data_IF_292448724045
#
_entry.id   IF_292448724045
#
_cell.length_a   1.000
_cell.length_b   1.000
_cell.length_c   1.000
_cell.angle_alpha   90.00
_cell.angle_beta   90.00
_cell.angle_gamma   90.00
#
_symmetry.space_group_name_H-M   'P 1'
#
loop_
_entity.id
_entity.type
_entity.pdbx_description
1 polymer ?
#
# COMPACT_ATOMS: atom_id res chain seq x y z
N UNK A 1 25.59 1.50 -24.72
CA UNK A 1 23.96 0.93 -23.85
C UNK A 1 23.41 2.17 -23.21
N UNK A 2 21.86 2.32 -23.53
CA UNK A 2 20.57 3.49 -23.34
C UNK A 2 20.67 3.19 -21.48
N UNK A 3 20.60 4.64 -20.45
CA UNK A 3 20.22 4.54 -19.61
C UNK A 3 19.42 6.06 -19.31
N UNK A 4 18.44 5.89 -18.76
CA UNK A 4 17.89 7.01 -17.93
C UNK A 4 18.62 8.03 -17.20
N UNK A 5 18.19 8.95 -17.26
CA UNK A 5 19.03 10.31 -16.59
C UNK A 5 18.15 11.12 -15.58
N UNK A 6 18.56 11.08 -14.09
CA UNK A 6 17.70 11.98 -13.72
C UNK A 6 17.81 13.93 -14.28
N UNK A 7 16.57 14.45 -14.01
CA UNK A 7 15.55 13.84 -13.33
C UNK A 7 14.41 12.97 -13.58
N UNK A 8 14.40 12.45 -14.63
CA UNK A 8 13.60 11.34 -15.11
C UNK A 8 13.91 10.19 -15.09
N UNK A 9 12.15 9.53 -15.17
CA UNK A 9 12.45 7.91 -15.09
C UNK A 9 11.56 7.89 -16.03
N UNK A 10 12.66 6.99 -16.67
CA UNK A 10 12.79 6.73 -18.66
C UNK A 10 12.79 5.38 -18.94
N UNK A 11 12.02 4.89 -19.50
CA UNK A 11 12.07 2.98 -19.69
C UNK A 11 11.65 2.97 -21.58
N UNK A 12 12.59 2.14 -22.36
CA UNK A 12 12.30 1.58 -23.74
C UNK A 12 11.07 1.01 -23.61
N UNK A 13 9.95 1.29 -24.44
CA UNK A 13 8.90 0.63 -24.74
C UNK A 13 8.85 -0.01 -26.06
N UNK A 14 9.80 0.09 -26.94
CA UNK A 14 10.01 -0.57 -28.29
C UNK A 14 11.20 0.13 -28.79
N UNK A 15 11.67 -1.36 -29.41
CA UNK A 15 13.46 -1.32 -30.07
C UNK A 15 12.46 -1.22 -31.47
N UNK A 16 13.25 -0.34 -32.66
CA UNK A 16 12.26 -0.07 -34.10
C UNK A 16 13.65 -0.87 -34.87
N UNK A 17 14.97 -1.00 -34.82
CA UNK A 17 15.51 -1.71 -35.91
C UNK A 17 15.95 -2.69 -35.03
N UNK A 18 17.16 -3.43 -35.74
CA UNK A 18 17.89 -4.55 -35.20
C UNK A 18 19.38 -4.61 -34.70
N UNK A 19 19.89 -3.27 -34.33
CA UNK A 19 20.85 -3.25 -33.94
C UNK A 19 20.70 -1.97 -32.57
N UNK A 20 19.74 -2.09 -32.36
CA UNK A 20 18.81 -1.47 -31.00
C UNK A 20 19.22 0.01 -31.09
N UNK A 21 19.61 1.09 -32.26
CA UNK A 21 20.08 2.16 -32.04
C UNK A 21 18.85 3.20 -31.98
N UNK A 22 17.52 2.72 -32.48
CA UNK A 22 16.38 3.75 -32.72
C UNK A 22 15.58 3.32 -31.40
N UNK A 23 15.03 3.95 -30.56
CA UNK A 23 14.19 3.66 -29.62
C UNK A 23 13.05 4.14 -29.19
N UNK A 24 11.57 3.79 -29.27
CA UNK A 24 10.94 4.26 -28.58
C UNK A 24 10.76 4.17 -26.86
N UNK A 25 11.00 5.20 -26.23
CA UNK A 25 11.02 5.72 -24.73
C UNK A 25 9.94 6.27 -24.15
N UNK A 26 9.17 5.95 -22.77
CA UNK A 26 8.11 6.49 -22.54
C UNK A 26 8.83 7.06 -20.94
N UNK A 27 9.15 8.42 -21.36
CA UNK A 27 9.61 9.52 -20.22
C UNK A 27 8.61 10.36 -19.53
N UNK A 28 8.51 10.42 -18.31
CA UNK A 28 8.01 10.66 -17.61
C UNK A 28 9.14 11.34 -16.04
N UNK A 29 8.01 12.64 -15.45
CA UNK A 29 9.11 13.01 -14.14
C UNK A 29 8.13 13.08 -13.06
N UNK A 30 8.13 13.59 -11.95
CA UNK A 30 6.93 13.86 -10.69
C UNK A 30 6.37 15.15 -11.28
N UNK A 31 6.91 16.01 -12.20
CA UNK A 31 5.99 17.20 -12.71
C UNK A 31 5.60 16.85 -14.32
N UNK A 32 6.32 16.26 -14.66
CA UNK A 32 5.71 15.70 -16.25
C UNK A 32 5.64 14.47 -16.42
N UNK A 33 3.42 14.48 -17.02
CA UNK A 33 3.27 13.26 -17.50
C UNK A 33 4.11 12.54 -18.39
N UNK A 34 3.54 11.23 -18.57
CA UNK A 34 4.46 10.13 -19.79
C UNK A 34 4.22 10.59 -20.62
N UNK A 35 5.44 10.73 -21.48
CA UNK A 35 5.33 10.99 -22.95
C UNK A 35 6.00 10.14 -24.02
N UNK A 36 5.85 9.26 -25.26
CA UNK A 36 6.45 8.76 -26.02
C UNK A 36 7.44 9.92 -26.73
N UNK A 37 9.14 9.00 -26.66
CA UNK A 37 9.96 9.95 -27.27
C UNK A 37 10.73 8.65 -28.49
N UNK A 38 11.48 9.24 -29.35
CA UNK A 38 12.09 8.51 -30.01
C UNK A 38 13.65 9.51 -29.73
N UNK A 39 14.15 8.14 -29.09
CA UNK A 39 15.94 8.04 -29.25
C UNK A 39 16.70 7.62 -30.04
N UNK A 40 17.58 8.46 -30.60
CA UNK A 40 18.66 7.33 -31.34
C UNK A 40 20.12 7.52 -30.48
N UNK A 41 19.90 6.10 -30.18
CA UNK A 41 21.76 6.01 -29.11
C UNK A 41 22.78 6.04 -29.97
N UNK A 42 23.22 5.99 -31.01
CA UNK A 42 24.01 6.05 -32.36
C UNK A 42 24.50 7.52 -32.42
N UNK A 43 23.14 8.22 -32.69
CA UNK A 43 23.42 9.56 -32.96
C UNK A 43 23.32 10.75 -31.72
N UNK A 44 24.37 11.46 -31.30
CA UNK A 44 24.51 12.61 -30.82
C UNK A 44 23.32 13.17 -31.07
N UNK A 45 21.88 12.80 -31.46
CA UNK A 45 20.82 14.04 -31.77
C UNK A 45 19.86 13.51 -30.46
N UNK A 46 19.58 15.02 -30.09
CA UNK A 46 18.25 15.31 -28.82
C UNK A 46 17.12 14.42 -29.52
N UNK A 47 16.65 13.82 -28.41
CA UNK A 47 15.77 13.03 -28.49
C UNK A 47 14.40 13.74 -28.76
N UNK A 48 13.25 12.99 -29.83
CA UNK A 48 12.35 14.03 -30.42
C UNK A 48 11.17 12.83 -29.71
N UNK A 49 10.25 14.21 -28.91
CA UNK A 49 9.14 14.04 -28.67
C UNK A 49 7.94 13.81 -29.23
N UNK A 50 7.55 12.09 -29.16
CA UNK A 50 6.40 11.89 -30.32
C UNK A 50 4.85 12.33 -29.35
N UNK A 51 4.38 12.82 -28.40
CA UNK A 51 3.29 12.91 -28.03
C UNK A 51 3.44 13.70 -26.58
N UNK A 52 1.71 14.41 -26.31
CA UNK A 52 2.35 16.02 -25.90
C UNK A 52 1.31 15.67 -24.93
N UNK A 53 0.87 14.47 -23.88
CA UNK A 53 -0.05 14.14 -23.05
C UNK A 53 -0.41 15.28 -22.02
N UNK A 54 -1.04 15.80 -21.68
CA UNK A 54 -1.39 16.73 -20.62
C UNK A 54 -1.57 16.39 -19.03
N UNK A 55 -1.07 16.56 -18.40
CA UNK A 55 -0.94 16.15 -16.71
C UNK A 55 -2.69 15.96 -16.15
N UNK A 56 -3.25 14.76 -16.53
CA UNK A 56 -4.16 14.21 -16.08
C UNK A 56 -5.33 14.45 -14.36
N UNK A 57 -3.97 14.90 -13.41
CA UNK A 57 -4.80 14.97 -11.99
C UNK A 57 -3.84 16.47 -12.03
N UNK A 58 -4.02 17.71 -12.44
CA UNK A 58 -3.69 19.25 -12.35
C UNK A 58 -3.98 19.89 -10.54
N UNK A 59 -4.93 18.87 -9.80
CA UNK A 59 -5.04 18.83 -8.31
C UNK A 59 -3.99 18.56 -7.56
N UNK A 60 -2.80 17.78 -7.82
CA UNK A 60 -1.84 17.08 -7.10
C UNK A 60 -0.90 17.71 -7.18
N UNK A 61 -0.86 18.84 -8.29
CA UNK A 61 0.46 19.32 -8.71
C UNK A 61 1.24 20.14 -7.37
N UNK A 62 2.28 20.26 -7.02
CA UNK A 62 2.84 20.87 -5.92
C UNK A 62 3.04 19.79 -4.64
N UNK A 63 2.37 18.79 -4.82
CA UNK A 63 2.29 17.83 -4.05
C UNK A 63 4.03 16.88 -3.43
N UNK A 64 4.43 17.08 -3.13
CA UNK A 64 6.09 16.40 -2.23
C UNK A 64 6.04 15.29 -2.31
N UNK A 65 7.21 14.76 -3.38
CA UNK A 65 6.81 12.91 -3.46
C UNK A 65 8.60 13.03 -3.01
N UNK A 66 8.56 12.21 -2.15
CA UNK A 66 9.73 11.55 -1.35
C UNK A 66 10.10 10.33 -0.99
N UNK A 67 11.41 9.23 -1.92
CA UNK A 67 11.48 7.46 -1.78
C UNK A 67 11.78 8.14 -0.31
N UNK A 68 11.54 7.44 0.77
CA UNK A 68 12.21 6.85 1.91
C UNK A 68 12.97 5.70 2.72
N UNK A 69 13.87 5.85 2.75
CA UNK A 69 14.68 4.43 3.49
C UNK A 69 14.86 4.35 4.99
N UNK A 70 14.44 3.41 5.33
CA UNK A 70 14.74 3.00 7.02
C UNK A 70 15.34 1.62 7.16
N UNK A 71 16.15 1.31 8.50
CA UNK A 71 16.54 0.35 8.91
C UNK A 71 15.23 -0.67 9.91
N UNK A 72 15.37 -1.41 9.68
CA UNK A 72 14.10 -2.27 10.30
C UNK A 72 14.91 -2.90 11.54
N UNK A 73 14.64 -3.14 12.98
CA UNK A 73 15.36 -3.56 14.18
C UNK A 73 16.51 -4.77 13.92
N UNK A 74 16.27 -5.46 12.78
CA UNK A 74 17.25 -6.39 12.81
C UNK A 74 18.03 -5.91 11.78
N UNK A 75 17.95 -5.08 11.45
CA UNK A 75 18.72 -4.44 10.37
C UNK A 75 18.65 -4.13 8.58
N UNK A 76 17.48 -4.93 8.22
CA UNK A 76 16.51 -5.13 7.45
C UNK A 76 16.26 -3.47 7.00
N UNK A 77 16.90 -3.59 5.58
CA UNK A 77 16.55 -1.76 4.64
C UNK A 77 15.38 -2.03 4.20
N UNK A 78 14.46 -1.12 4.76
CA UNK A 78 12.83 -0.73 4.37
C UNK A 78 12.65 0.23 3.52
N UNK A 79 11.65 0.47 2.77
CA UNK A 79 11.37 1.70 1.98
C UNK A 79 9.89 2.29 1.53
N UNK A 80 9.69 3.28 1.78
CA UNK A 80 8.11 3.91 1.26
C UNK A 80 7.74 5.02 0.78
N UNK A 81 6.85 5.29 -0.38
CA UNK A 81 7.17 6.88 -0.82
C UNK A 81 6.10 7.76 -0.29
N UNK A 82 7.02 8.43 0.51
CA UNK A 82 6.10 9.72 1.15
C UNK A 82 5.95 11.01 -0.11
N UNK A 83 4.23 11.40 0.19
CA UNK A 83 3.52 12.49 -0.09
C UNK A 83 3.22 13.38 1.05
N UNK A 84 3.59 14.52 0.98
CA UNK A 84 3.16 15.50 1.83
C UNK A 84 2.26 16.83 0.86
N UNK A 85 1.38 18.00 1.56
CA UNK A 85 0.30 18.57 0.97
C UNK A 85 1.46 19.68 0.19
N UNK A 86 0.96 20.52 -0.83
CA UNK A 86 1.36 21.58 -1.64
C UNK A 86 2.31 22.02 -0.37
N UNK A 87 3.41 22.85 -0.56
CA UNK A 87 4.11 23.72 0.45
C UNK A 87 4.30 23.55 1.97
N UNK A 88 3.59 22.13 2.34
CA UNK A 88 4.27 21.52 3.65
C UNK A 88 5.30 21.97 4.11
N UNK A 89 5.78 22.32 5.39
CA UNK A 89 6.97 22.52 6.08
C UNK A 89 6.90 22.03 7.31
N UNK A 90 7.45 20.63 7.76
CA UNK A 90 7.28 19.79 9.22
C UNK A 90 7.72 21.26 10.59
N UNK A 91 8.48 22.31 10.16
CA UNK A 91 8.83 22.84 11.13
C UNK A 91 7.69 23.79 11.30
N UNK A 92 7.07 24.68 10.49
CA UNK A 92 6.25 25.82 10.02
C UNK A 92 5.01 25.25 10.70
N UNK A 93 4.47 23.98 9.93
CA UNK A 93 2.91 23.50 10.02
C UNK A 93 3.05 22.24 10.96
N UNK A 94 4.09 21.82 11.56
CA UNK A 94 3.65 20.92 12.57
C UNK A 94 3.21 19.55 11.75
N UNK A 95 2.70 18.71 13.10
CA UNK A 95 3.25 17.11 12.67
C UNK A 95 1.71 17.07 11.80
N UNK A 96 1.07 16.10 10.80
CA UNK A 96 0.09 15.76 9.71
C UNK A 96 -0.41 14.52 10.77
N UNK A 97 -1.54 14.16 10.63
CA UNK A 97 -2.23 13.25 10.41
C UNK A 97 -1.74 11.92 8.99
N UNK A 98 -1.45 10.73 9.45
CA UNK A 98 -0.67 9.91 8.37
C UNK A 98 -2.09 8.77 7.84
N UNK A 99 -1.71 8.79 6.92
CA UNK A 99 -2.14 7.22 5.84
C UNK A 99 -1.49 6.38 6.15
N UNK A 100 -1.22 5.33 6.36
CA UNK A 100 0.05 4.49 5.45
C UNK A 100 -1.38 3.17 4.81
N UNK A 101 -0.26 2.72 3.67
CA UNK A 101 -0.98 2.12 2.72
C UNK A 101 0.16 1.09 2.76
N UNK A 102 -0.51 -0.31 2.79
CA UNK A 102 0.66 -1.30 2.59
C UNK A 102 -0.09 -2.93 1.62
N UNK A 103 0.90 -3.82 1.41
CA UNK A 103 0.95 -5.17 0.91
C UNK A 103 1.82 -5.83 1.28
N UNK A 104 2.27 -6.77 1.90
CA UNK A 104 3.28 -7.54 2.55
C UNK A 104 3.39 -8.57 1.17
N UNK A 105 4.25 -8.70 1.18
CA UNK A 105 5.44 -9.49 0.21
C UNK A 105 6.52 -10.60 1.25
N UNK A 106 6.49 -11.58 0.67
CA UNK A 106 7.53 -13.04 1.79
C UNK A 106 8.42 -12.84 0.31
N UNK A 107 9.51 -13.32 1.29
CA UNK A 107 10.56 -13.35 0.61
C UNK A 107 11.15 -14.56 1.00
N UNK A 108 12.32 -15.16 0.07
CA UNK A 108 13.17 -16.44 0.57
C UNK A 108 14.42 -16.26 1.21
N UNK A 109 14.92 -15.06 0.54
CA UNK A 109 16.17 -13.64 0.98
C UNK A 109 15.81 -12.59 1.01
N UNK A 110 16.68 -12.42 2.50
CA UNK A 110 16.41 -10.75 3.19
C UNK A 110 17.36 -9.79 2.01
N UNK A 111 18.03 -10.23 1.13
CA UNK A 111 18.67 -9.29 -0.07
C UNK A 111 17.91 -9.10 -1.13
N UNK A 112 17.00 -9.75 -1.24
CA UNK A 112 16.04 -10.06 -2.43
C UNK A 112 14.92 -8.61 -1.23
N UNK A 113 14.18 -9.15 -0.03
CA UNK A 113 13.51 -8.01 0.07
C UNK A 113 14.04 -6.69 0.89
N UNK A 114 15.77 -6.27 1.15
CA UNK A 114 16.08 -5.22 1.26
C UNK A 114 16.09 -4.26 -0.11
N UNK A 115 15.83 -4.91 -1.25
CA UNK A 115 16.09 -4.03 -2.47
C UNK A 115 14.75 -2.77 -2.68
N UNK A 116 15.39 -1.64 -2.58
CA UNK A 116 14.61 -0.45 -2.72
C UNK A 116 13.92 -0.76 -4.31
N UNK A 117 12.38 -0.54 -4.67
CA UNK A 117 11.56 -0.52 -5.61
C UNK A 117 11.14 0.68 -5.81
N UNK A 118 11.16 0.94 -7.09
CA UNK A 118 10.53 1.85 -7.49
C UNK A 118 11.67 3.29 -8.05
N UNK A 119 10.99 4.49 -7.95
CA UNK A 119 11.59 5.60 -8.53
C UNK A 119 10.85 7.05 -8.12
N UNK A 120 11.89 7.37 -7.41
CA UNK A 120 11.34 9.00 -6.99
C UNK A 120 11.03 9.86 -8.10
N UNK A 121 11.24 9.67 -9.39
CA UNK A 121 10.94 10.25 -10.51
C UNK A 121 9.75 10.30 -11.51
N UNK A 122 9.14 8.89 -11.01
CA UNK A 122 7.78 8.46 -11.59
C UNK A 122 6.92 9.54 -11.43
N UNK A 123 6.46 10.06 -12.01
CA UNK A 123 4.72 10.54 -12.14
C UNK A 123 3.86 10.61 -11.23
N UNK A 124 3.32 11.08 -10.63
CA UNK A 124 2.40 10.63 -9.94
C UNK A 124 0.97 10.49 -10.43
N UNK A 125 0.15 9.42 -10.53
CA UNK A 125 -0.73 8.74 -10.34
C UNK A 125 -2.19 8.07 -9.65
N UNK A 126 -3.21 8.69 -9.41
CA UNK A 126 -4.57 8.50 -9.32
C UNK A 126 -4.91 6.95 -9.92
N UNK A 127 -5.81 6.18 -8.51
CA UNK A 127 -6.06 5.45 -9.30
C UNK A 127 -7.75 4.92 -8.27
N UNK A 128 -8.54 4.40 -8.43
CA UNK A 128 -9.20 3.80 -7.44
C UNK A 128 -8.70 3.29 -6.72
N UNK A 129 -7.88 2.79 -6.32
CA UNK A 129 -6.99 2.08 -5.08
C UNK A 129 -6.24 3.14 -4.40
N UNK A 130 -5.70 4.03 -5.00
CA UNK A 130 -4.46 4.63 -4.79
C UNK A 130 -4.97 5.72 -3.27
N UNK A 131 -4.49 5.81 -2.31
CA UNK A 131 -4.69 6.63 -0.88
C UNK A 131 -4.12 8.03 -1.39
N UNK A 132 -3.61 8.43 -2.07
CA UNK A 132 -3.27 9.50 -2.58
C UNK A 132 -4.08 10.80 -2.46
N UNK A 133 -5.38 11.09 -2.93
CA UNK A 133 -6.34 11.60 -2.38
C UNK A 133 -6.59 11.81 -1.19
N UNK A 134 -6.47 11.51 -0.13
CA UNK A 134 -5.99 12.42 1.30
C UNK A 134 -4.84 13.21 1.43
N UNK A 135 -3.83 12.95 0.18
CA UNK A 135 -3.12 14.66 0.54
C UNK A 135 -3.73 15.34 0.55
N UNK A 136 -5.02 15.68 -0.56
CA UNK A 136 -5.56 16.74 -0.75
C UNK A 136 -6.41 17.27 0.67
N UNK A 137 -6.48 16.92 1.44
CA UNK A 137 -7.60 16.31 3.24
C UNK A 137 -6.37 16.58 4.29
N UNK A 138 -5.37 17.16 3.59
CA UNK A 138 -4.26 17.30 4.60
C UNK A 138 -3.42 16.29 5.45
N UNK A 139 -3.41 15.23 5.04
CA UNK A 139 -2.90 14.11 5.36
C UNK A 139 -1.25 13.55 4.86
N UNK A 140 -0.62 13.16 5.52
CA UNK A 140 0.46 12.72 4.87
C UNK A 140 0.69 11.35 4.63
N UNK A 141 0.69 10.81 3.54
CA UNK A 141 0.21 9.76 2.99
C UNK A 141 1.98 9.05 2.95
N UNK A 142 2.36 7.75 3.20
CA UNK A 142 3.03 6.60 3.04
C UNK A 142 2.78 5.98 2.51
N UNK A 143 2.64 5.61 0.96
CA UNK A 143 2.32 4.30 0.16
C UNK A 143 2.94 3.53 -0.46
N UNK A 144 3.19 2.74 -1.01
CA UNK A 144 4.01 1.60 -1.16
C UNK A 144 4.80 1.24 -0.03
N UNK A 145 4.22 1.18 1.51
CA UNK A 145 5.42 0.78 2.41
C UNK A 145 5.84 -0.66 2.84
N UNK A 146 6.88 -0.99 2.15
CA UNK A 146 7.31 -2.28 2.51
C UNK A 146 6.94 -3.26 3.52
N UNK A 147 6.35 -4.40 3.51
CA UNK A 147 6.12 -4.56 4.37
C UNK A 147 6.84 -6.30 4.34
N UNK A 148 7.99 -6.83 3.94
CA UNK A 148 8.75 -8.14 4.04
C UNK A 148 8.51 -8.69 4.68
N UNK A 149 8.16 -10.01 4.46
CA UNK A 149 8.20 -11.36 5.77
C UNK A 149 9.02 -12.23 4.91
N UNK A 150 9.88 -12.27 5.47
CA UNK A 150 11.88 -13.31 5.14
C UNK A 150 11.48 -14.13 5.83
N UNK A 151 11.95 -15.78 5.01
CA UNK A 151 12.00 -17.09 5.38
C UNK A 151 13.38 -17.66 4.70
N UNK A 152 14.84 -17.55 5.48
CA UNK A 152 15.56 -17.73 5.05
C UNK A 152 16.13 -19.33 4.91
N UNK A 153 16.83 -19.70 4.58
CA UNK A 153 16.86 -21.54 4.10
C UNK A 153 15.76 -22.66 4.13
N UNK A 154 15.91 -23.53 5.05
CA UNK A 154 14.61 -23.95 5.31
C UNK A 154 13.52 -23.16 6.07
N UNK A 155 13.73 -22.19 6.36
CA UNK A 155 12.37 -21.53 7.52
C UNK A 155 12.02 -20.99 6.02
N UNK A 156 10.19 -21.25 6.50
CA UNK A 156 8.93 -19.98 5.92
C UNK A 156 9.03 -19.18 6.06
N UNK A 157 8.37 -17.89 5.40
CA UNK A 157 8.53 -16.70 5.91
C UNK A 157 7.45 -16.69 6.92
N UNK A 158 6.22 -17.59 6.13
CA UNK A 158 5.15 -17.14 7.30
C UNK A 158 4.83 -17.61 8.42
N UNK A 159 6.21 -18.52 8.93
CA UNK A 159 6.10 -18.91 10.14
C UNK A 159 6.43 -18.21 11.39
N UNK A 160 6.97 -16.61 10.62
CA UNK A 160 7.05 -15.14 11.32
C UNK A 160 6.59 -14.10 11.08
N UNK A 161 5.31 -14.82 10.41
CA UNK A 161 4.63 -13.56 9.69
C UNK A 161 4.71 -12.02 10.60
N UNK A 162 4.02 -12.79 11.74
CA UNK A 162 3.06 -11.51 12.84
C UNK A 162 4.20 -10.74 12.95
N UNK A 163 5.53 -11.15 13.57
CA UNK A 163 6.47 -10.56 14.34
C UNK A 163 7.17 -9.62 13.57
N UNK A 164 7.58 -10.31 11.93
CA UNK A 164 8.24 -9.63 11.15
C UNK A 164 7.06 -8.10 10.79
N UNK A 165 5.61 -8.48 10.57
CA UNK A 165 5.11 -7.78 10.19
C UNK A 165 4.89 -6.20 11.26
N UNK A 166 4.31 -6.53 12.25
CA UNK A 166 4.82 -5.90 13.69
C UNK A 166 6.63 -4.86 13.62
N UNK A 167 7.11 -5.42 13.32
CA UNK A 167 8.46 -5.14 13.21
C UNK A 167 8.10 -3.83 11.83
N UNK A 168 8.06 -4.20 11.02
CA UNK A 168 7.94 -3.32 9.26
C UNK A 168 7.12 -2.27 9.70
N UNK A 169 6.17 -2.27 10.65
CA UNK A 169 5.05 -1.07 10.66
C UNK A 169 5.82 -0.45 11.70
N UNK A 170 6.51 -0.88 12.70
CA UNK A 170 7.03 -0.28 14.40
C UNK A 170 7.99 0.90 13.36
N UNK A 171 8.89 -0.02 12.47
CA UNK A 171 9.89 1.23 11.72
C UNK A 171 9.51 1.81 10.80
N UNK A 172 8.11 1.61 10.21
CA UNK A 172 7.50 3.04 9.32
C UNK A 172 7.37 3.64 9.95
N UNK A 173 6.12 3.50 11.59
CA UNK A 173 6.45 4.62 12.08
C UNK A 173 7.07 5.53 13.05
N UNK A 174 8.31 5.23 12.56
CA UNK A 174 9.16 5.53 13.46
C UNK A 174 9.82 6.27 12.68
N UNK A 175 10.21 5.99 11.36
CA UNK A 175 10.46 6.91 10.17
C UNK A 175 9.68 8.37 10.19
N UNK A 176 8.99 8.30 9.90
CA UNK A 176 7.61 9.45 9.49
C UNK A 176 8.00 10.47 11.14
N UNK A 177 7.99 9.73 11.88
CA UNK A 177 7.66 10.48 13.39
C UNK A 177 8.85 11.10 13.43
N UNK A 178 10.51 10.24 13.40
CA UNK A 178 11.60 11.03 13.22
C UNK A 178 12.20 12.23 12.45
N UNK A 179 10.80 12.22 11.28
CA UNK A 179 11.36 13.22 10.25
C UNK A 179 10.26 14.32 10.65
N UNK A 180 9.49 14.52 11.91
CA UNK A 180 8.92 15.41 12.75
C UNK A 180 7.30 15.40 11.37
N UNK A 181 7.09 14.57 10.77
CA UNK A 181 5.94 14.67 9.74
C UNK A 181 4.99 13.96 10.35
N UNK A 182 4.81 12.96 10.94
CA UNK A 182 3.76 11.75 11.46
C UNK A 182 3.55 12.67 12.87
N UNK A 183 2.38 12.71 13.41
CA UNK A 183 2.14 12.62 14.40
C UNK A 183 2.00 11.02 15.04
N UNK A 184 2.36 10.32 16.16
CA UNK A 184 2.32 9.27 16.26
C UNK A 184 0.60 8.67 17.19
N UNK A 185 0.14 9.89 17.47
CA UNK A 185 -1.25 9.80 17.68
C UNK A 185 -2.10 9.39 16.53
N UNK A 186 -1.38 9.63 15.66
CA UNK A 186 -3.19 10.17 14.15
C UNK A 186 -2.01 9.54 13.05
N UNK A 187 -2.13 8.00 13.40
CA UNK A 187 -1.80 7.28 12.25
C UNK A 187 -2.68 6.57 11.85
N UNK A 188 -3.07 6.08 11.04
CA UNK A 188 -3.98 5.18 10.15
C UNK A 188 -2.92 4.37 9.37
N UNK A 189 -3.98 2.23 9.47
CA UNK A 189 -3.47 1.59 8.40
C UNK A 189 -4.45 1.21 7.57
N UNK A 190 -4.10 0.94 6.23
CA UNK A 190 -5.31 0.41 5.33
C UNK A 190 -4.22 -0.37 4.65
N UNK A 191 -5.17 -0.88 3.61
CA UNK A 191 -4.86 -1.56 2.71
C UNK A 191 -5.93 -2.34 1.60
N UNK A 192 -5.65 -2.84 0.43
CA UNK A 192 -6.80 -3.94 -0.32
C UNK A 192 -6.08 -5.64 -0.75
N UNK A 193 -6.94 -6.21 -0.20
CA UNK A 193 -6.92 -8.12 -0.55
C UNK A 193 -5.59 -8.30 0.45
N UNK A 194 -4.63 -8.62 0.17
CA UNK A 194 -3.53 -8.66 1.36
C UNK A 194 -3.04 -7.62 2.49
N UNK A 195 -3.43 -6.98 1.56
CA UNK A 195 -3.00 -5.43 2.61
C UNK A 195 -3.82 -5.33 3.21
N UNK A 196 -5.36 -5.42 3.07
CA UNK A 196 -6.26 -5.49 4.38
C UNK A 196 -6.37 -6.58 5.13
N UNK A 197 -6.23 -8.11 4.80
CA UNK A 197 -5.57 -8.95 5.92
C UNK A 197 -4.57 -8.07 6.87
N UNK A 198 -3.32 -7.65 6.14
CA UNK A 198 -2.35 -7.11 6.83
C UNK A 198 -2.98 -6.26 7.75
N UNK A 199 -3.59 -4.96 7.54
CA UNK A 199 -4.04 -4.20 8.08
C UNK A 199 -5.12 -5.20 9.60
N UNK A 200 -6.07 -5.97 9.45
CA UNK A 200 -7.04 -6.69 10.14
C UNK A 200 -5.77 -7.61 10.99
N UNK A 201 -4.57 -7.73 11.00
CA UNK A 201 -3.93 -8.73 11.53
C UNK A 201 -2.94 -7.49 12.83
N UNK A 202 -2.36 -6.65 12.28
CA UNK A 202 -1.85 -4.98 12.49
C UNK A 202 -2.74 -4.40 13.50
N UNK A 203 -3.97 -4.63 13.47
CA UNK A 203 -5.35 -4.13 14.51
C UNK A 203 -5.19 -5.37 15.81
N UNK A 204 -5.42 -6.24 15.53
CA UNK A 204 -5.42 -7.73 16.30
C UNK A 204 -4.34 -7.90 17.13
N UNK A 205 -2.53 -7.16 17.07
CA UNK A 205 -1.71 -8.29 17.74
C UNK A 205 -1.20 -6.48 17.85
N UNK A 206 -1.44 -5.28 17.62
CA UNK A 206 -0.76 -3.94 18.27
C UNK A 206 -2.02 -2.84 18.28
N UNK A 207 -1.30 -1.79 19.12
CA UNK A 207 -2.03 -0.66 19.52
C UNK A 207 -1.81 0.66 19.02
N UNK A 208 -0.87 -0.08 17.65
CA UNK A 208 0.31 1.44 17.01
C UNK A 208 -0.25 2.19 16.35
N UNK A 209 -2.16 1.76 15.51
CA UNK A 209 -2.21 2.33 14.85
C UNK A 209 -3.81 3.53 15.86
N UNK A 210 -4.23 4.30 14.85
CA UNK A 210 -5.40 5.56 15.85
C UNK A 210 -6.60 4.94 14.87
N UNK A 211 -6.41 4.14 13.12
CA UNK A 211 -7.83 3.76 12.31
C UNK A 211 -7.34 2.63 11.54
N UNK A 212 -7.64 1.70 11.37
CA UNK A 212 -7.94 0.89 9.72
C UNK A 212 -9.00 0.95 9.29
N UNK A 213 -8.48 0.79 7.68
CA UNK A 213 -9.43 0.75 6.51
C UNK A 213 -8.78 -1.18 6.02
N UNK A 214 -9.60 -1.73 6.03
CA UNK A 214 -9.47 -3.20 5.20
C UNK A 214 -10.69 -3.03 3.82
N UNK A 215 -10.32 -3.30 2.92
CA UNK A 215 -10.73 -3.46 1.03
C UNK A 215 -10.46 -4.95 0.93
N UNK A 216 -11.59 -5.64 0.90
CA UNK A 216 -11.91 -7.33 0.15
C UNK A 216 -10.53 -8.21 0.92
N UNK A 217 -10.48 -7.75 1.91
CA UNK A 217 -9.68 -8.78 2.53
C UNK A 217 -9.88 -10.04 2.96
N UNK A 218 -9.58 -11.05 3.25
CA UNK A 218 -9.53 -12.50 3.96
C UNK A 218 -8.95 -12.60 5.09
N UNK A 219 -9.53 -13.17 6.51
CA UNK A 219 -9.75 -12.83 7.31
C UNK A 219 -9.68 -14.19 8.30
N UNK A 220 -10.07 -14.90 7.70
CA UNK A 220 -9.84 -16.04 8.36
C UNK A 220 -9.22 -17.77 7.30
N UNK A 221 -7.83 -17.76 7.63
CA UNK A 221 -6.86 -18.66 6.57
C UNK A 221 -7.35 -19.81 6.34
N UNK A 222 -8.07 -20.60 7.56
CA UNK A 222 -9.04 -21.69 7.47
C UNK A 222 -10.20 -21.89 6.15
N UNK A 223 -10.28 -20.91 5.63
CA UNK A 223 -11.47 -20.93 4.43
C UNK A 223 -10.36 -20.80 2.88
N UNK A 224 -9.44 -20.98 2.94
CA UNK A 224 -8.07 -20.78 1.98
C UNK A 224 -7.41 -22.16 2.13
N UNK A 225 -7.79 -23.23 2.75
CA UNK A 225 -6.62 -24.37 3.39
C UNK A 225 -6.18 -25.55 2.36
N UNK A 226 -6.15 -24.93 0.98
CA UNK A 226 -4.59 -25.38 0.41
C UNK A 226 -3.78 -24.41 0.07
N UNK A 227 -3.34 -23.32 0.53
CA UNK A 227 -2.59 -22.24 0.81
C UNK A 227 -3.02 -20.47 0.05
N UNK A 228 -1.90 -19.65 0.13
CA UNK A 228 -2.17 -18.55 0.45
C UNK A 228 -1.25 -17.93 -0.27
N UNK A 229 -1.53 -16.88 -1.20
CA UNK A 229 -0.11 -15.96 -1.73
C UNK A 229 1.26 -16.83 -1.63
N UNK A 230 2.38 -16.80 -0.62
CA UNK A 230 3.68 -17.72 -0.69
C UNK A 230 3.61 -18.72 0.02
N UNK A 231 2.11 -19.31 0.89
CA UNK A 231 1.89 -20.18 1.69
C UNK A 231 1.28 -21.32 0.70
N UNK A 232 2.28 -22.36 0.79
CA UNK A 232 1.83 -23.56 -0.14
C UNK A 232 1.62 -25.09 0.79
N UNK A 233 1.53 -24.90 2.05
CA UNK A 233 1.60 -25.87 2.86
C UNK A 233 -0.10 -25.48 2.90
N UNK A 234 -0.60 -26.89 3.11
CA UNK A 234 -2.15 -27.28 3.39
C UNK A 234 -2.37 -26.81 4.95
N UNK A 235 -3.74 -26.47 5.17
CA UNK A 235 -4.11 -26.19 6.83
C UNK A 235 -3.63 -27.48 7.55
N UNK A 236 -3.74 -28.48 7.27
CA UNK A 236 -3.69 -29.77 8.07
C UNK A 236 -2.09 -30.25 8.05
N UNK A 237 -0.89 -29.74 7.46
CA UNK A 237 0.40 -29.38 7.02
C UNK A 237 1.47 -28.15 8.20
N UNK A 238 0.33 -27.25 8.20
CA UNK A 238 0.74 -26.25 8.98
C UNK A 238 -0.15 -25.31 9.83
N UNK A 239 -1.20 -26.02 10.70
CA UNK A 239 -2.04 -25.21 11.12
C UNK A 239 -2.42 -24.72 12.26
N UNK A 240 -1.14 -24.26 13.00
CA UNK A 240 -0.35 -22.96 13.65
C UNK A 240 -0.18 -21.83 12.87
N UNK A 241 0.05 -22.21 11.57
CA UNK A 241 0.29 -21.17 10.33
C UNK A 241 -1.28 -20.10 9.98
N UNK A 242 -1.85 -21.32 9.95
CA UNK A 242 -3.49 -20.60 9.58
C UNK A 242 -3.80 -19.78 10.41
N UNK A 243 -3.87 -20.51 11.81
CA UNK A 243 -4.57 -19.97 12.94
C UNK A 243 -3.91 -18.00 13.14
N UNK A 244 -2.72 -18.83 13.74
CA UNK A 244 -1.90 -17.28 14.07
C UNK A 244 -1.98 -16.37 13.22
N UNK A 245 -1.90 -16.36 11.86
CA UNK A 245 -1.91 -15.60 10.64
C UNK A 245 -3.96 -14.86 10.18
N UNK A 246 -4.70 -15.98 10.60
CA UNK A 246 -6.07 -15.32 11.15
C UNK A 246 -6.59 -14.29 11.75
N UNK A 247 -7.00 -13.06 11.55
CA UNK A 247 -7.09 -11.86 12.56
C UNK A 247 -8.39 -12.06 12.96
N UNK A 248 -9.09 -13.18 12.25
CA UNK A 248 -10.24 -13.67 12.93
C UNK A 248 -9.97 -14.13 14.51
N UNK A 249 -9.29 -15.00 14.25
CA UNK A 249 -8.79 -15.97 15.54
C UNK A 249 -8.44 -15.02 17.14
N UNK A 250 -8.11 -13.80 16.44
CA UNK A 250 -7.76 -12.21 17.65
C UNK A 250 -8.81 -11.54 17.28
N UNK A 251 -9.95 -11.42 16.90
CA UNK A 251 -11.19 -10.70 16.63
C UNK A 251 -11.52 -10.12 18.19
N UNK A 252 -11.49 -10.19 19.18
CA UNK A 252 -11.48 -9.65 20.55
C UNK A 252 -10.43 -8.72 21.23
N UNK A 253 -8.95 -8.92 21.11
CA UNK A 253 -7.85 -8.49 20.90
C UNK A 253 -8.49 -6.58 20.07
N UNK A 254 -8.84 -7.25 19.25
CA UNK A 254 -9.14 -5.89 18.43
C UNK A 254 -9.80 -4.59 18.96
N UNK A 255 -9.19 -3.45 19.49
CA UNK A 255 -9.33 -2.28 20.36
C UNK A 255 -9.96 -0.70 19.14
N UNK A 256 -8.50 -0.91 18.35
CA UNK A 256 -8.42 0.37 16.99
C UNK A 256 -9.68 -0.03 16.37
N UNK A 257 -10.62 1.17 15.84
CA UNK A 257 -11.46 1.55 14.87
C UNK A 257 -11.10 0.66 13.70
N UNK A 258 -11.79 -0.31 13.05
CA UNK A 258 -11.78 -0.79 11.76
C UNK A 258 -12.99 -0.69 11.02
N UNK A 259 -13.15 -0.31 9.71
CA UNK A 259 -13.75 0.15 8.49
C UNK A 259 -13.60 -0.95 7.59
N UNK A 260 -13.98 -2.03 7.07
CA UNK A 260 -14.09 -3.05 5.97
C UNK A 260 -15.03 -2.77 4.78
N UNK A 261 -14.40 -2.78 3.82
CA UNK A 261 -15.11 -2.26 2.76
C UNK A 261 -14.79 -3.88 1.70
N UNK A 262 -16.19 -4.12 1.20
CA UNK A 262 -15.61 -5.43 0.22
C UNK A 262 -16.89 -5.26 -0.96
N UNK A 263 -16.98 -5.38 -2.21
CA UNK A 263 -17.20 -6.39 -3.09
C UNK A 263 -18.48 -7.23 -3.29
N UNK A 264 -19.58 -7.34 -3.22
CA UNK A 264 -20.95 -8.34 -2.77
C UNK A 264 -20.76 -9.22 -3.70
N UNK A 265 -19.88 -9.11 -4.82
CA UNK A 265 -19.94 -10.21 -6.41
C UNK A 265 -18.36 -10.98 -6.15
N UNK A 266 -17.42 -9.78 -5.29
CA UNK A 266 -16.17 -10.82 -5.32
C UNK A 266 -16.26 -12.05 -5.20
N UNK A 267 -15.37 -13.04 -6.95
CA UNK A 267 -14.70 -13.89 -6.70
C UNK A 267 -13.36 -14.39 -6.67
N UNK A 268 -12.34 -13.68 -6.30
CA UNK A 268 -11.22 -14.02 -6.05
C UNK A 268 -11.32 -15.23 -4.52
N UNK A 269 -10.85 -16.26 -5.13
CA UNK A 269 -10.83 -17.56 -4.28
C UNK A 269 -10.57 -17.15 -3.00
N UNK A 270 -9.44 -15.91 -2.53
CA UNK A 270 -8.80 -16.05 -0.99
C UNK A 270 -9.48 -14.90 -0.15
N UNK A 271 -10.73 -14.03 -1.17
CA UNK A 271 -11.28 -13.26 -0.62
C UNK A 271 -13.02 -13.13 -0.95
N UNK A 272 -13.90 -14.02 -0.59
CA UNK A 272 -15.39 -14.55 -0.88
C UNK A 272 -15.63 -13.31 0.29
N UNK A 273 -16.94 -12.61 -0.20
CA UNK A 273 -17.34 -11.36 0.91
C UNK A 273 -18.00 -12.18 2.23
N UNK A 274 -18.04 -13.43 2.35
CA UNK A 274 -18.30 -14.14 3.93
C UNK A 274 -16.77 -13.62 4.84
N UNK A 275 -15.74 -13.47 3.60
CA UNK A 275 -14.81 -13.12 4.71
C UNK A 275 -14.65 -12.05 5.93
N UNK A 276 -15.32 -10.80 5.36
CA UNK A 276 -15.70 -9.47 5.61
C UNK A 276 -16.59 -9.82 6.80
N UNK A 277 -17.85 -10.47 6.37
CA UNK A 277 -19.24 -10.70 6.80
C UNK A 277 -19.08 -11.13 8.32
N UNK A 278 -18.05 -12.66 7.88
CA UNK A 278 -17.76 -13.05 9.18
C UNK A 278 -16.97 -12.44 10.74
N UNK A 279 -16.01 -11.64 9.70
CA UNK A 279 -15.14 -10.71 10.75
C UNK A 279 -15.33 -9.95 11.05
N UNK A 280 -16.42 -9.28 10.52
CA UNK A 280 -17.71 -7.86 10.93
C UNK A 280 -18.32 -8.66 11.99
N UNK A 281 -19.20 -9.87 11.79
CA UNK A 281 -20.11 -9.95 13.31
C UNK A 281 -18.56 -10.67 14.37
N UNK A 282 -17.40 -10.99 14.62
CA UNK A 282 -16.77 -11.38 15.40
C UNK A 282 -16.11 -10.35 15.93
N UNK A 283 -15.75 -9.21 15.54
CA UNK A 283 -15.60 -7.68 15.83
C UNK A 283 -16.67 -7.48 16.94
N UNK A 284 -17.95 -7.13 16.15
CA UNK A 284 -19.43 -6.94 16.74
C UNK A 284 -19.86 -7.50 17.68
N UNK A 285 -19.62 -8.55 17.78
CA UNK A 285 -19.59 -9.35 19.08
C UNK A 285 -18.78 -9.70 20.04
N UNK A 286 -17.31 -8.80 20.37
CA UNK A 286 -16.54 -8.28 21.22
C UNK A 286 -16.57 -6.90 21.40
N UNK A 287 -17.47 -6.59 20.79
CA UNK A 287 -17.88 -4.68 21.23
C UNK A 287 -16.55 -3.65 20.41
N UNK A 288 -16.07 -4.32 19.33
CA UNK A 288 -15.04 -3.43 19.13
C UNK A 288 -15.74 -2.30 17.95
N UNK A 289 -15.31 -1.33 17.69
CA UNK A 289 -15.28 -0.33 16.83
C UNK A 289 -15.27 -0.18 15.42
N UNK A 290 -16.42 -0.85 14.34
CA UNK A 290 -16.52 -1.51 13.34
C UNK A 290 -17.28 -1.03 12.28
N UNK A 291 -17.27 -1.08 11.41
CA UNK A 291 -18.23 -0.90 9.99
C UNK A 291 -18.08 -1.61 8.98
N UNK A 292 -19.00 -2.36 8.26
CA UNK A 292 -18.88 -3.25 6.98
C UNK A 292 -19.63 -2.55 5.98
N UNK A 293 -19.23 -2.39 4.74
CA UNK A 293 -19.45 -2.06 3.62
C UNK A 293 -19.47 -2.28 2.10
N UNK A 294 -20.88 -3.43 2.06
CA UNK A 294 -20.76 -4.13 1.01
C UNK A 294 -21.13 -3.28 -0.23
N UNK A 295 -20.23 -3.33 -1.21
CA UNK A 295 -20.31 -2.72 -2.89
C UNK A 295 -21.11 -3.85 -3.44
N UNK A 296 -22.40 -3.37 -3.86
CA UNK A 296 -23.07 -4.28 -5.19
C UNK A 296 -22.57 -4.49 -6.17
N UNK A 297 -23.02 -5.19 -6.69
CA UNK A 297 -22.00 -6.17 -7.92
C UNK A 297 -20.55 -5.71 -8.13
N UNK A 298 -19.66 -4.85 -7.34
CA UNK A 298 -18.68 -5.28 -7.72
C UNK A 298 -17.41 -6.26 -7.12
N UNK A 299 -16.47 -6.87 -8.04
CA UNK A 299 -16.02 -7.82 -7.92
C UNK A 299 -14.89 -7.53 -6.77
N UNK A 300 -13.48 -8.02 -7.06
CA UNK A 300 -11.88 -8.07 -6.23
C UNK A 300 -11.56 -6.47 -6.13
N UNK A 301 -11.69 -5.70 -7.46
CA UNK A 301 -11.59 -4.44 -7.94
C UNK A 301 -12.46 -4.03 -8.49
N UNK A 302 -13.15 -2.54 -7.40
CA UNK A 302 -13.98 -1.56 -7.94
C UNK A 302 -14.03 -1.12 -8.99
N UNK A 303 -15.03 -0.74 -9.84
CA UNK A 303 -15.18 -0.29 -11.10
C UNK A 303 -16.43 0.58 -11.56
N UNK A 304 -17.68 0.45 -10.47
CA UNK A 304 -18.47 1.95 -10.78
C UNK A 304 -17.76 2.61 -10.15
N UNK A 305 -18.36 4.10 -10.79
CA UNK A 305 -18.21 5.16 -10.07
C UNK A 305 -19.04 5.24 -9.23
N UNK A 306 -20.08 5.23 -8.78
CA UNK A 306 -21.03 5.33 -7.43
C UNK A 306 -20.40 4.54 -6.50
N UNK A 307 -19.86 3.38 -6.62
CA UNK A 307 -18.74 3.05 -5.74
C UNK A 307 -17.81 3.05 -5.20
N UNK A 308 -17.03 3.61 -6.48
CA UNK A 308 -15.85 4.24 -6.55
C UNK A 308 -16.43 5.85 -5.29
N UNK A 309 -16.94 6.77 -5.72
CA UNK A 309 -17.20 7.64 -4.39
C UNK A 309 -17.32 7.63 -3.36
N UNK A 310 -18.37 6.32 -3.13
CA UNK A 310 -18.40 5.72 -1.84
C UNK A 310 -17.98 5.41 -0.89
N UNK A 311 -16.99 4.58 -2.14
CA UNK A 311 -15.80 4.07 -0.97
C UNK A 311 -14.93 5.37 -0.38
N UNK A 312 -14.64 6.18 -1.29
CA UNK A 312 -14.22 7.50 -0.86
C UNK A 312 -14.73 8.17 0.17
N UNK A 313 -16.19 8.04 0.00
CA UNK A 313 -17.14 8.93 1.26
C UNK A 313 -17.13 8.09 2.83
N UNK A 314 -16.82 7.04 2.61
CA UNK A 314 -16.57 6.08 3.78
C UNK A 314 -15.44 6.27 4.87
N UNK A 315 -14.12 5.91 3.44
CA UNK A 315 -12.80 6.45 3.78
C UNK A 315 -12.56 7.53 4.82
N UNK A 316 -13.23 8.29 4.06
CA UNK A 316 -12.79 10.25 4.24
C UNK A 316 -13.27 9.92 5.86
N UNK A 317 -14.88 9.90 5.85
CA UNK A 317 -15.82 9.89 7.24
C UNK A 317 -14.85 9.38 7.94
N UNK A 318 -14.62 8.25 8.19
CA UNK A 318 -13.99 7.06 8.55
C UNK A 318 -12.26 7.79 9.58
N UNK A 319 -11.63 8.32 8.44
CA UNK A 319 -10.40 9.05 8.96
C UNK A 319 -10.38 10.12 9.84
N UNK A 320 -11.18 11.28 9.06
CA UNK A 320 -12.05 12.56 9.93
C UNK A 320 -12.15 12.43 11.34
N UNK A 321 -13.70 11.04 11.62
CA UNK A 321 -13.64 10.58 12.79
C UNK A 321 -12.87 10.21 13.99
N UNK A 322 -11.35 8.98 13.32
CA UNK A 322 -11.08 8.70 13.97
C UNK A 322 -9.58 9.15 13.98
N UNK A 323 -8.80 9.68 13.15
CA UNK A 323 -7.60 9.83 12.98
C UNK A 323 -7.30 11.66 13.13
N UNK A 324 -8.30 12.15 12.18
CA UNK A 324 -7.97 13.53 11.99
C UNK A 324 -8.04 14.60 13.21
N UNK A 325 -9.67 14.50 13.87
CA UNK A 325 -10.63 14.57 14.63
C UNK A 325 -10.39 13.88 15.76
N UNK A 326 -9.43 13.40 16.08
CA UNK A 326 -9.09 12.05 17.51
C UNK A 326 -9.26 13.35 18.83
N UNK A 327 -10.30 12.85 19.52
CA UNK A 327 -10.19 13.60 20.49
C UNK A 327 -9.36 12.95 21.61
#
# INVERSE_FOLDING_TARGET
>A
LWRSQAPFYERVTKVLDKEGFQLITLKESTDMSPNYWLVNTKKRVAPKQLTAFADPYPTLKGIKKQLITYPRKDGLNLSAVLYTPEGYDPARDGQLPVLMWAYPREYKSAADAAQVRGSKYTFTRLSWGSPLYWVTRGYAIMDQTEMPIVGEGELEPNDFFIEQLVANAEAAINKVVEMGVGDRSRIAVGGHSYGAFMTANLLSHTQLFAAGIARSGAYNRTLTPFGFQYEQRSYWEAPEVYFNMSPFSFADQVKTPILLIHGESDNNSGTFPIQSERYYNALKGHGATTRLVLLPHESHGYAAKESILHTLWEMDSWLEKYVKNKK
#
